data_IF_222405230893
#
_entry.id   IF_222405230893
#
_cell.length_a   1.000
_cell.length_b   1.000
_cell.length_c   1.000
_cell.angle_alpha   90.00
_cell.angle_beta   90.00
_cell.angle_gamma   90.00
#
_symmetry.space_group_name_H-M   'P 1'
#
loop_
_entity.id
_entity.type
_entity.pdbx_description
1 polymer ?
#
# COMPACT_ATOMS: atom_id res chain seq x y z
N UNK A 1 -11.16 10.23 -10.20
CA UNK A 1 -10.72 9.14 -9.83
C UNK A 1 -11.47 8.14 -9.52
N UNK A 2 -11.52 6.79 -10.21
CA UNK A 2 -12.56 5.68 -10.10
C UNK A 2 -12.12 5.03 -8.86
N UNK A 3 -12.62 5.32 -7.50
CA UNK A 3 -12.13 4.24 -6.62
C UNK A 3 -12.03 2.63 -6.22
N UNK A 4 -13.09 2.43 -7.45
CA UNK A 4 -12.79 1.35 -7.60
C UNK A 4 -12.08 0.49 -8.42
N UNK A 5 -11.84 1.17 -9.97
CA UNK A 5 -10.62 0.97 -10.19
C UNK A 5 -9.40 1.00 -9.30
N UNK A 6 -8.87 1.92 -9.35
CA UNK A 6 -7.90 1.58 -8.33
C UNK A 6 -7.79 0.41 -6.62
N UNK A 7 -9.38 0.23 -6.29
CA UNK A 7 -8.75 -0.63 -5.25
C UNK A 7 -8.95 -2.18 -5.79
N UNK A 8 -9.38 -2.43 -7.22
CA UNK A 8 -9.53 -3.50 -7.96
C UNK A 8 -7.61 -3.82 -8.71
N UNK A 9 -7.49 -2.54 -9.09
CA UNK A 9 -5.70 -2.93 -9.33
C UNK A 9 -4.85 -3.25 -8.11
N UNK A 10 -5.24 -1.98 -6.96
CA UNK A 10 -4.25 -2.83 -6.15
C UNK A 10 -4.55 -3.90 -5.26
N UNK A 11 -5.72 -4.55 -5.60
CA UNK A 11 -6.58 -6.04 -5.04
C UNK A 11 -5.30 -6.80 -5.81
N UNK A 12 -5.74 -7.09 -7.43
CA UNK A 12 -4.63 -7.80 -8.18
C UNK A 12 -2.94 -7.48 -8.25
N UNK A 13 -2.48 -7.01 -8.21
CA UNK A 13 -1.25 -6.19 -7.81
C UNK A 13 -0.65 -6.91 -6.40
N UNK A 14 -1.82 -6.68 -5.56
CA UNK A 14 -1.61 -7.42 -3.67
C UNK A 14 -1.33 -9.08 -3.54
N UNK A 15 -2.43 -9.62 -4.64
CA UNK A 15 -2.51 -10.98 -5.00
C UNK A 15 -0.93 -11.64 -6.08
N UNK A 16 -0.70 -10.97 -6.70
CA UNK A 16 0.84 -11.31 -7.63
C UNK A 16 2.00 -10.85 -6.02
N UNK A 17 2.12 -9.86 -5.99
CA UNK A 17 3.02 -9.60 -4.78
C UNK A 17 2.76 -10.37 -3.75
N UNK A 18 1.81 -11.02 -2.96
CA UNK A 18 1.75 -11.75 -2.06
C UNK A 18 2.92 -13.37 -2.27
N UNK A 19 2.15 -13.73 -3.30
CA UNK A 19 3.00 -14.77 -3.75
C UNK A 19 4.30 -14.98 -4.58
N UNK A 20 4.87 -13.60 -4.82
CA UNK A 20 6.44 -13.89 -4.87
C UNK A 20 6.92 -13.50 -3.72
N UNK A 21 6.25 -12.78 -2.64
CA UNK A 21 7.08 -12.21 -1.61
C UNK A 21 7.66 -12.92 -0.43
N UNK A 22 6.67 -14.08 0.16
CA UNK A 22 6.90 -15.20 0.38
C UNK A 22 8.39 -15.86 0.21
N UNK A 23 9.13 -15.75 -1.02
CA UNK A 23 10.28 -15.96 -1.33
C UNK A 23 11.20 -15.11 -1.39
N UNK A 24 11.17 -14.14 -1.73
CA UNK A 24 12.07 -12.93 -1.38
C UNK A 24 12.57 -12.27 -0.06
N UNK A 25 11.10 -12.66 0.92
CA UNK A 25 11.61 -11.87 2.17
C UNK A 25 12.50 -12.68 2.98
N UNK A 26 13.11 -13.79 2.45
CA UNK A 26 13.82 -14.48 3.02
C UNK A 26 15.56 -14.45 3.22
N UNK A 27 16.11 -13.04 2.69
CA UNK A 27 16.93 -12.66 2.61
C UNK A 27 17.29 -12.14 3.83
N UNK A 28 16.03 -10.41 3.86
CA UNK A 28 16.64 -9.82 4.51
C UNK A 28 16.02 -10.52 6.26
N UNK A 29 17.04 -10.97 6.94
CA UNK A 29 16.87 -11.36 8.61
C UNK A 29 17.03 -9.84 9.23
N UNK A 30 16.05 -9.21 9.05
CA UNK A 30 15.57 -7.64 9.92
C UNK A 30 14.71 -8.89 11.07
N UNK A 31 14.61 -8.72 11.54
CA UNK A 31 13.64 -9.14 12.72
C UNK A 31 12.13 -8.47 12.56
N UNK A 32 11.75 -9.06 11.31
CA UNK A 32 10.27 -8.01 10.95
C UNK A 32 8.89 -8.31 12.31
N UNK A 33 8.58 -7.78 12.81
CA UNK A 33 7.75 -7.53 13.96
C UNK A 33 6.75 -8.00 13.22
N UNK A 34 6.44 -9.90 13.38
CA UNK A 34 4.81 -10.27 12.59
C UNK A 34 3.58 -9.80 13.87
N UNK A 35 3.37 -8.70 13.88
CA UNK A 35 1.90 -8.52 14.55
C UNK A 35 0.78 -8.68 13.47
N UNK A 36 -0.33 -9.41 13.51
CA UNK A 36 -1.09 -9.70 12.84
C UNK A 36 -1.77 -7.90 13.12
N UNK A 37 -1.59 -7.22 11.91
CA UNK A 37 -2.75 -6.04 10.99
C UNK A 37 -3.95 -6.99 11.16
N UNK A 38 -4.93 -5.59 11.55
CA UNK A 38 -6.36 -5.59 11.35
C UNK A 38 -6.48 -5.32 10.19
N UNK A 39 -5.30 -5.16 9.23
CA UNK A 39 -5.64 -4.90 7.56
C UNK A 39 -4.54 -5.78 7.22
N UNK A 40 -5.42 -6.05 5.65
CA UNK A 40 -4.23 -6.59 4.85
C UNK A 40 -3.74 -5.75 3.77
N UNK A 41 -3.04 -6.44 3.04
CA UNK A 41 -2.06 -5.56 2.27
C UNK A 41 -2.58 -4.77 1.16
N UNK A 42 -3.59 -5.29 0.51
CA UNK A 42 -4.38 -4.65 -0.59
C UNK A 42 -5.24 -3.61 0.18
N UNK A 43 -5.84 -3.14 1.81
CA UNK A 43 -6.36 -1.91 2.55
C UNK A 43 -5.26 -1.31 3.35
N UNK A 44 -4.00 -1.55 3.12
CA UNK A 44 -2.79 -0.75 3.25
C UNK A 44 -2.55 0.07 2.26
N UNK A 45 -2.37 -0.61 0.96
CA UNK A 45 -2.11 0.19 -0.34
C UNK A 45 -2.84 1.28 -1.13
N UNK A 46 -4.23 0.57 -0.69
CA UNK A 46 -5.36 1.30 -0.83
C UNK A 46 -5.45 2.84 0.10
N UNK A 47 -5.29 2.64 1.14
CA UNK A 47 -4.83 4.11 1.94
C UNK A 47 -3.73 5.00 1.65
N UNK A 48 -2.70 4.13 1.18
CA UNK A 48 -2.09 5.06 0.70
C UNK A 48 -1.98 5.86 -0.30
N UNK A 49 -2.33 4.99 -1.74
CA UNK A 49 -2.79 5.38 -2.90
C UNK A 49 -3.66 6.36 -3.19
N UNK A 50 -4.81 6.24 -2.30
CA UNK A 50 -5.97 7.22 -2.13
C UNK A 50 -5.27 8.50 -1.17
N UNK A 51 -4.43 8.41 -0.48
CA UNK A 51 -3.42 9.51 0.45
C UNK A 51 -2.95 10.49 -0.15
N UNK A 52 -1.96 9.26 -1.39
CA UNK A 52 -1.21 10.83 -2.36
C UNK A 52 -2.24 11.38 -3.67
N UNK A 53 -2.49 10.10 -4.04
CA UNK A 53 -3.80 11.01 -4.99
C UNK A 53 -5.11 11.96 -4.40
N UNK A 54 -5.46 12.02 -2.97
CA UNK A 54 -6.47 12.68 -2.64
C UNK A 54 -5.19 14.38 -2.80
N UNK A 55 -3.93 14.28 -3.21
CA UNK A 55 -3.53 15.80 -2.81
C UNK A 55 -2.64 16.13 -1.40
N UNK A 56 -3.64 15.32 -0.42
CA UNK A 56 -3.18 15.81 0.82
C UNK A 56 -1.57 15.83 1.51
N UNK A 57 -0.56 15.36 0.69
CA UNK A 57 0.92 15.45 0.49
C UNK A 57 1.42 16.65 -0.38
N UNK A 58 0.20 17.77 -1.05
CA UNK A 58 0.95 18.64 -1.71
C UNK A 58 0.94 19.90 -0.66
N UNK A 59 2.06 20.34 -0.94
CA UNK A 59 2.51 21.29 0.25
C UNK A 59 1.55 22.62 -0.28
N UNK A 60 0.98 23.57 0.50
CA UNK A 60 0.12 24.56 -0.15
C UNK A 60 0.69 25.30 -0.57
N UNK A 61 0.87 25.89 -1.41
CA UNK A 61 2.32 27.15 -1.34
C UNK A 61 1.44 28.30 -1.75
N UNK A 62 0.27 28.80 -1.14
CA UNK A 62 -0.66 29.83 -1.06
C UNK A 62 -0.32 30.18 0.17
N UNK A 63 0.61 29.88 1.73
CA UNK A 63 0.53 30.46 2.28
C UNK A 63 1.94 31.32 2.61
N UNK A 64 1.82 32.19 1.97
CA UNK A 64 3.57 33.70 2.18
C UNK A 64 2.27 34.70 2.09
#
# INVERSE_FOLDING_TARGET
MDTIAIFCAIDDFCKGFESCGEQHLLEFSLKLRRRRGELCLGEIMTIVVGFHLSGYQTFNSNSI
#
